data_IF_831319158220
#
_entry.id   IF_831319158220
#
_cell.length_a   1.000
_cell.length_b   1.000
_cell.length_c   1.000
_cell.angle_alpha   90.00
_cell.angle_beta   90.00
_cell.angle_gamma   90.00
#
_symmetry.space_group_name_H-M   'P 1'
#
loop_
_entity.id
_entity.type
_entity.pdbx_description
1 polymer ?
#
# COMPACT_ATOMS: atom_id res chain seq x y z
N UNK A 1 -0.63 30.34 51.06
CA UNK A 1 0.52 30.09 52.16
C UNK A 1 -0.08 28.65 53.11
N UNK A 2 0.57 26.93 52.56
CA UNK A 2 0.35 26.13 53.81
C UNK A 2 1.34 25.03 52.47
N UNK A 3 2.49 24.51 52.72
CA UNK A 3 3.01 23.47 52.50
C UNK A 3 2.52 22.45 53.53
N UNK A 4 2.22 21.51 53.10
CA UNK A 4 2.43 19.75 53.52
C UNK A 4 3.33 19.05 52.59
N UNK A 5 4.79 19.12 52.76
CA UNK A 5 5.37 17.63 51.81
C UNK A 5 5.05 16.46 53.20
N UNK A 6 5.03 15.37 52.25
CA UNK A 6 5.40 13.80 52.86
C UNK A 6 5.56 13.15 51.24
N UNK A 7 7.30 12.52 51.60
CA UNK A 7 7.70 11.21 50.82
C UNK A 7 7.12 10.08 51.63
N UNK A 8 6.41 8.71 50.55
CA UNK A 8 7.00 7.38 50.82
C UNK A 8 7.03 6.73 49.97
N UNK A 9 7.74 6.18 49.05
CA UNK A 9 8.77 5.22 48.77
C UNK A 9 8.10 4.00 48.53
N UNK A 10 8.16 3.08 47.62
CA UNK A 10 7.91 2.17 47.25
C UNK A 10 8.05 1.89 45.62
N UNK A 11 9.21 1.26 45.74
CA UNK A 11 10.28 0.60 44.92
C UNK A 11 10.37 -1.14 44.96
N UNK A 12 9.52 -1.43 44.12
CA UNK A 12 8.93 -3.13 44.43
C UNK A 12 10.10 -3.59 42.84
N UNK A 13 11.07 -4.46 43.64
CA UNK A 13 12.29 -5.05 42.69
C UNK A 13 11.80 -6.64 43.05
N UNK A 14 11.01 -6.85 42.14
CA UNK A 14 10.87 -7.96 41.69
C UNK A 14 10.78 -8.43 40.07
N UNK A 15 11.26 -9.44 39.74
CA UNK A 15 10.62 -10.44 38.24
C UNK A 15 12.05 -10.37 36.92
N UNK A 16 12.22 -11.70 37.89
CA UNK A 16 13.76 -12.18 36.86
C UNK A 16 12.83 -13.53 36.73
N UNK A 17 13.14 -14.04 35.29
CA UNK A 17 13.10 -15.28 35.11
C UNK A 17 11.31 -15.91 34.27
N UNK A 18 11.44 -16.25 32.94
CA UNK A 18 11.66 -17.11 32.42
C UNK A 18 12.48 -17.77 30.47
N UNK A 19 13.31 -18.33 30.45
CA UNK A 19 13.79 -18.48 29.36
C UNK A 19 12.56 -19.17 28.65
N UNK A 20 12.22 -18.90 27.49
CA UNK A 20 11.73 -20.13 26.39
C UNK A 20 11.88 -19.99 24.97
N UNK A 21 13.00 -20.59 24.64
CA UNK A 21 13.35 -20.81 23.19
C UNK A 21 12.06 -21.10 22.50
N UNK A 22 11.35 -20.26 21.68
CA UNK A 22 10.40 -20.54 20.80
C UNK A 22 11.73 -21.16 18.80
N UNK A 23 12.23 -22.42 18.81
CA UNK A 23 12.37 -22.45 17.69
C UNK A 23 10.43 -22.75 16.77
N UNK A 24 11.05 -21.81 15.75
CA UNK A 24 9.44 -21.77 14.91
C UNK A 24 10.21 -22.46 13.69
N UNK A 25 9.45 -23.18 13.12
CA UNK A 25 9.78 -23.95 11.61
C UNK A 25 9.90 -23.29 10.63
N UNK A 26 10.48 -22.77 9.91
CA UNK A 26 10.49 -22.08 8.76
C UNK A 26 9.79 -23.26 7.49
N UNK A 27 8.52 -23.11 7.53
CA UNK A 27 7.94 -23.63 6.09
C UNK A 27 7.94 -22.55 4.90
N UNK A 28 8.97 -22.76 3.56
CA UNK A 28 9.17 -22.15 2.56
C UNK A 28 8.24 -22.88 2.02
N UNK A 29 7.06 -21.89 1.76
CA UNK A 29 5.97 -21.95 0.65
C UNK A 29 6.66 -21.88 -0.93
N UNK A 30 6.91 -23.18 -1.63
CA UNK A 30 7.03 -23.00 -3.03
C UNK A 30 6.14 -22.09 -3.96
N UNK A 31 6.35 -20.75 -4.64
CA UNK A 31 5.66 -20.55 -5.47
C UNK A 31 5.87 -21.05 -6.51
N UNK A 32 3.95 -21.27 -6.55
CA UNK A 32 3.64 -22.22 -8.46
C UNK A 32 3.88 -20.70 -9.23
N UNK A 33 4.81 -20.93 -10.03
CA UNK A 33 4.53 -20.75 -11.76
C UNK A 33 3.57 -21.20 -12.31
N UNK A 34 2.72 -20.04 -12.86
CA UNK A 34 1.59 -20.22 -13.49
C UNK A 34 2.10 -19.75 -14.87
N UNK A 35 3.01 -21.09 -15.67
CA UNK A 35 2.73 -20.57 -17.43
C UNK A 35 1.76 -21.14 -18.16
N UNK A 36 1.08 -19.65 -18.58
CA UNK A 36 0.32 -19.48 -19.46
C UNK A 36 0.37 -19.65 -20.96
N UNK A 37 0.67 -20.29 -21.44
CA UNK A 37 0.74 -20.59 -22.63
C UNK A 37 -0.03 -20.85 -23.83
N UNK A 38 -0.13 -19.89 -24.66
CA UNK A 38 -0.64 -20.12 -26.27
C UNK A 38 -1.58 -19.46 -26.59
N UNK A 39 -1.43 -18.72 -28.05
CA UNK A 39 -2.18 -18.73 -29.03
C UNK A 39 -1.21 -18.40 -30.46
N UNK A 40 -1.22 -19.43 -31.18
CA UNK A 40 -0.98 -19.49 -32.66
C UNK A 40 -0.91 -18.23 -33.29
N UNK A 41 0.78 -18.09 -34.17
CA UNK A 41 0.59 -17.80 -35.54
C UNK A 41 0.09 -18.19 -36.21
N UNK A 42 -0.52 -17.79 -36.98
CA UNK A 42 -1.14 -18.26 -38.34
C UNK A 42 -0.38 -16.77 -40.00
N UNK A 43 0.65 -17.64 -40.00
CA UNK A 43 1.20 -17.54 -41.14
C UNK A 43 0.41 -17.24 -42.26
N UNK A 44 -0.04 -15.65 -43.44
CA UNK A 44 -0.75 -15.44 -45.03
C UNK A 44 -0.06 -14.65 -45.60
N UNK A 45 0.48 -15.27 -46.64
CA UNK A 45 1.09 -14.14 -47.77
C UNK A 45 0.28 -13.08 -48.61
N UNK A 46 0.98 -11.95 -48.94
CA UNK A 46 0.49 -11.75 -50.02
C UNK A 46 -0.38 -10.45 -50.08
N UNK A 47 0.11 -8.76 -49.91
CA UNK A 47 -0.41 -8.02 -51.23
C UNK A 47 0.08 -6.83 -50.93
N UNK A 48 0.79 -6.25 -51.85
CA UNK A 48 1.28 -4.64 -51.98
C UNK A 48 0.45 -3.51 -52.90
N UNK A 49 -0.07 -2.96 -52.33
CA UNK A 49 -0.42 -1.61 -53.25
C UNK A 49 -0.19 -0.47 -52.87
N UNK A 50 -0.15 0.26 -53.26
CA UNK A 50 0.33 1.99 -52.94
C UNK A 50 -0.83 3.38 -52.90
N UNK A 51 -0.80 4.19 -52.20
CA UNK A 51 -1.11 5.58 -51.99
C UNK A 51 -2.31 5.72 -52.14
N UNK A 52 -3.04 6.67 -51.46
CA UNK A 52 -4.07 7.96 -51.54
C UNK A 52 -4.31 8.68 -49.47
N UNK A 53 -4.06 9.51 -49.12
CA UNK A 53 -4.22 10.83 -49.49
C UNK A 53 -5.84 11.02 -48.45
N UNK A 54 -5.16 12.04 -47.65
CA UNK A 54 -5.99 12.97 -46.83
C UNK A 54 -7.53 13.07 -47.00
N UNK A 55 -8.40 12.60 -45.64
CA UNK A 55 -9.71 13.26 -45.55
C UNK A 55 -9.82 13.03 -44.28
N UNK A 56 -9.62 14.35 -43.34
CA UNK A 56 -10.55 15.34 -42.72
C UNK A 56 -12.10 14.67 -42.41
N UNK A 57 -12.73 15.13 -41.25
CA UNK A 57 -13.71 14.75 -40.55
C UNK A 57 -13.64 13.28 -39.75
N UNK A 58 -13.18 13.74 -38.22
CA UNK A 58 -13.73 12.94 -37.08
C UNK A 58 -14.69 14.18 -36.47
N UNK A 59 -16.21 13.40 -36.63
CA UNK A 59 -17.18 14.07 -35.58
C UNK A 59 -16.71 13.76 -34.36
N UNK A 60 -16.81 14.59 -33.15
CA UNK A 60 -17.30 14.40 -32.35
C UNK A 60 -18.25 14.21 -31.75
N UNK A 61 -18.52 12.84 -31.15
CA UNK A 61 -19.52 12.44 -30.56
C UNK A 61 -19.49 12.68 -29.14
N UNK A 62 -20.28 13.66 -28.77
CA UNK A 62 -20.67 13.29 -27.16
C UNK A 62 -21.06 11.99 -26.51
N UNK A 63 -20.02 11.56 -25.62
CA UNK A 63 -20.19 10.70 -24.51
C UNK A 63 -20.89 11.21 -23.90
N UNK A 64 -22.57 11.21 -23.42
CA UNK A 64 -23.21 12.16 -22.54
C UNK A 64 -22.39 11.32 -20.89
N UNK A 65 -22.08 12.44 -19.91
CA UNK A 65 -21.75 12.71 -19.30
C UNK A 65 -23.09 11.97 -18.16
N UNK A 66 -22.66 11.36 -17.55
CA UNK A 66 -23.29 10.99 -16.43
C UNK A 66 -22.86 12.03 -15.45
N UNK A 67 -24.03 13.19 -15.34
CA UNK A 67 -23.78 14.39 -14.22
C UNK A 67 -24.18 13.71 -12.63
N UNK A 68 -22.85 13.05 -12.28
CA UNK A 68 -22.80 13.35 -11.00
C UNK A 68 -23.31 14.49 -10.55
N UNK A 69 -24.58 14.43 -9.60
CA UNK A 69 -25.35 15.60 -9.26
C UNK A 69 -24.21 16.15 -8.11
N UNK A 70 -23.71 17.25 -8.46
CA UNK A 70 -23.13 18.41 -7.50
C UNK A 70 -23.84 18.31 -5.91
N UNK A 71 -23.24 17.19 -5.11
CA UNK A 71 -24.32 17.71 -4.10
C UNK A 71 -23.14 19.01 -3.23
N UNK A 72 -23.39 19.70 -2.56
CA UNK A 72 -23.30 20.67 -1.83
C UNK A 72 -21.78 20.70 -1.46
N UNK A 73 -20.40 21.42 -2.08
CA UNK A 73 -19.35 21.13 -1.12
C UNK A 73 -19.09 21.36 0.33
N UNK A 74 -19.88 20.14 0.95
CA UNK A 74 -19.64 20.17 2.65
C UNK A 74 -18.28 20.49 2.73
N UNK A 75 -18.04 20.92 3.69
CA UNK A 75 -16.62 21.31 4.25
C UNK A 75 -16.03 19.96 4.94
N UNK A 76 -15.13 19.47 3.71
CA UNK A 76 -14.53 18.00 3.97
C UNK A 76 -14.29 17.48 5.43
N UNK A 77 -14.64 16.02 5.53
CA UNK A 77 -14.46 16.10 6.83
C UNK A 77 -14.75 16.59 8.58
N UNK A 78 -16.32 17.44 7.92
CA UNK A 78 -16.96 17.99 9.41
C UNK A 78 -18.12 16.84 9.76
N UNK A 79 -18.37 16.67 10.35
CA UNK A 79 -19.96 15.63 10.58
C UNK A 79 -20.75 16.35 11.74
N UNK A 80 -21.30 16.74 11.09
CA UNK A 80 -22.46 17.80 11.55
C UNK A 80 -24.13 17.33 11.19
N UNK A 81 -24.08 16.67 10.04
CA UNK A 81 -25.50 16.04 9.66
C UNK A 81 -25.79 14.57 10.64
N UNK A 82 -27.08 14.44 11.24
CA UNK A 82 -27.77 13.22 11.38
C UNK A 82 -27.59 11.84 10.28
N UNK A 83 -26.89 10.73 10.54
CA UNK A 83 -27.00 9.54 9.69
C UNK A 83 -28.06 9.12 9.53
N UNK A 84 -29.06 8.79 8.04
CA UNK A 84 -30.41 7.76 7.78
C UNK A 84 -30.18 7.29 7.51
N UNK A 85 -30.17 5.66 7.63
CA UNK A 85 -29.32 4.29 7.08
C UNK A 85 -27.82 4.41 7.24
N UNK A 86 -27.20 3.55 6.11
CA UNK A 86 -26.33 3.26 6.43
C UNK A 86 -24.81 4.02 5.13
N UNK A 87 -25.68 5.08 4.77
CA UNK A 87 -24.85 6.06 3.97
C UNK A 87 -24.15 6.87 4.50
N UNK A 88 -22.43 6.82 5.02
CA UNK A 88 -22.27 8.09 5.34
C UNK A 88 -22.18 9.60 5.04
N UNK A 89 -22.15 10.39 6.10
CA UNK A 89 -22.49 11.93 6.22
C UNK A 89 -21.60 12.88 5.67
N UNK A 90 -20.51 12.29 6.46
CA UNK A 90 -18.91 12.64 6.02
C UNK A 90 -18.25 11.55 5.59
N UNK A 91 -16.60 12.04 4.79
CA UNK A 91 -16.12 11.31 4.29
C UNK A 91 -14.61 11.78 4.25
N UNK A 92 -13.89 11.09 4.44
CA UNK A 92 -12.17 11.39 4.60
C UNK A 92 -11.13 10.31 3.95
N UNK A 93 -10.12 10.88 3.22
CA UNK A 93 -8.92 9.63 2.81
C UNK A 93 -7.88 9.77 3.73
N UNK A 94 -7.14 9.36 4.25
CA UNK A 94 -5.62 9.33 4.42
C UNK A 94 -5.10 9.72 3.74
N UNK A 95 -4.13 10.85 4.25
CA UNK A 95 -3.24 11.39 2.62
C UNK A 95 -1.63 10.40 2.52
N UNK A 96 -1.51 10.28 1.40
CA UNK A 96 -0.07 9.72 1.21
C UNK A 96 1.32 10.39 1.93
N UNK A 97 0.82 11.55 2.32
CA UNK A 97 2.10 12.12 2.48
C UNK A 97 2.61 12.23 3.97
N UNK A 98 1.09 12.31 4.77
CA UNK A 98 1.50 12.06 6.22
C UNK A 98 0.90 11.13 6.92
N UNK A 99 0.44 10.01 6.14
CA UNK A 99 -0.62 8.61 6.48
C UNK A 99 -1.45 8.98 7.64
N UNK A 100 -2.51 10.06 7.61
CA UNK A 100 -3.28 10.94 8.38
C UNK A 100 -4.68 11.13 7.41
N UNK A 101 -6.05 11.07 8.11
CA UNK A 101 -6.79 12.03 8.07
C UNK A 101 -7.26 12.03 9.50
N UNK A 102 -8.02 13.55 8.80
CA UNK A 102 -8.56 14.20 10.00
C UNK A 102 -10.43 14.27 10.08
N UNK A 103 -10.76 14.41 10.95
CA UNK A 103 -12.10 14.47 10.70
C UNK A 103 -12.66 14.95 12.02
N UNK A 104 -13.83 16.42 11.81
CA UNK A 104 -14.61 16.68 12.75
C UNK A 104 -15.68 16.22 13.47
N UNK A 105 -15.95 15.62 14.88
CA UNK A 105 -17.45 15.95 15.53
C UNK A 105 -17.99 17.04 15.77
N UNK A 106 -18.68 17.55 14.83
CA UNK A 106 -19.09 18.61 15.27
C UNK A 106 -20.76 18.84 15.12
N UNK A 107 -21.46 20.05 15.23
CA UNK A 107 -22.39 20.81 15.92
C UNK A 107 -23.01 19.80 17.42
N UNK A 108 -24.34 18.84 17.18
CA UNK A 108 -24.73 18.46 18.13
C UNK A 108 -23.76 16.74 18.63
N UNK A 109 -23.35 16.36 17.70
CA UNK A 109 -22.66 15.04 17.39
C UNK A 109 -21.35 15.35 18.45
N UNK A 110 -21.08 16.05 19.57
CA UNK A 110 -20.19 16.37 20.16
C UNK A 110 -20.07 14.86 21.50
N UNK A 111 -20.86 14.09 21.54
CA UNK A 111 -21.33 13.20 22.70
C UNK A 111 -19.90 12.24 22.65
N UNK A 112 -19.20 12.07 21.67
CA UNK A 112 -18.50 11.09 21.66
C UNK A 112 -18.12 10.14 20.32
N UNK A 113 -17.30 9.16 20.70
CA UNK A 113 -16.81 8.66 19.19
C UNK A 113 -17.68 7.14 19.50
N UNK A 114 -18.01 6.25 18.47
CA UNK A 114 -17.83 4.71 18.27
C UNK A 114 -16.78 4.35 17.40
N UNK A 115 -15.73 3.51 17.28
CA UNK A 115 -15.43 2.90 18.86
C UNK A 115 -14.82 4.09 19.44
N UNK A 116 -14.88 3.98 20.83
CA UNK A 116 -14.43 4.97 21.95
C UNK A 116 -13.02 5.33 21.64
N UNK A 117 -12.87 6.48 22.14
CA UNK A 117 -11.75 7.12 21.45
C UNK A 117 -10.37 6.80 22.90
N UNK A 118 -11.35 6.31 24.13
CA UNK A 118 -9.98 5.11 25.17
C UNK A 118 -9.59 4.17 23.92
N UNK A 119 -9.98 3.38 22.93
CA UNK A 119 -9.42 2.16 22.65
C UNK A 119 -9.24 2.83 21.48
N UNK A 120 -7.97 3.59 20.99
CA UNK A 120 -7.52 4.03 19.75
C UNK A 120 -7.45 3.68 18.64
N UNK A 121 -7.31 1.89 18.93
CA UNK A 121 -6.48 0.94 17.72
C UNK A 121 -7.81 0.13 17.22
N UNK A 122 -8.89 0.93 17.64
CA UNK A 122 -10.24 0.23 17.27
C UNK A 122 -10.99 1.02 15.98
N UNK A 123 -11.45 0.72 14.91
CA UNK A 123 -12.94 0.99 14.34
C UNK A 123 -13.99 -0.14 13.83
N UNK A 124 -14.86 0.75 13.52
CA UNK A 124 -16.06 0.17 12.64
C UNK A 124 -15.67 -0.80 10.78
N UNK A 125 -15.73 -1.79 10.77
CA UNK A 125 -15.79 -2.66 9.76
C UNK A 125 -16.68 -2.15 8.38
N UNK A 126 -17.62 -1.70 8.87
CA UNK A 126 -19.11 -1.53 8.26
C UNK A 126 -19.72 -0.25 8.91
N UNK A 127 -20.16 0.05 7.85
CA UNK A 127 -21.41 1.52 8.27
C UNK A 127 -21.71 1.26 9.31
N UNK A 128 -22.78 0.06 9.82
CA UNK A 128 -23.84 -0.13 10.91
C UNK A 128 -22.72 0.47 11.69
N UNK A 129 -22.19 -0.33 12.20
CA UNK A 129 -20.62 -0.07 13.12
C UNK A 129 -21.51 -0.21 14.62
N UNK A 130 -22.15 -1.47 14.47
CA UNK A 130 -22.81 -2.19 15.71
C UNK A 130 -21.86 -2.58 16.54
N UNK A 131 -21.58 -1.89 18.28
CA UNK A 131 -20.50 -1.89 18.96
C UNK A 131 -20.50 -3.26 19.18
N UNK A 132 -20.78 -4.28 19.29
CA UNK A 132 -20.66 -5.82 19.54
C UNK A 132 -20.61 -6.75 18.65
N UNK A 133 -20.45 -6.23 17.28
CA UNK A 133 -20.33 -7.53 16.05
C UNK A 133 -19.42 -6.68 14.87
N UNK A 134 -18.98 -5.25 14.66
CA UNK A 134 -18.83 -4.69 13.59
C UNK A 134 -17.68 -3.64 14.38
N UNK A 135 -17.21 -4.10 15.49
CA UNK A 135 -15.66 -3.28 16.02
C UNK A 135 -14.63 -4.47 15.45
N UNK A 136 -13.40 -3.77 15.12
CA UNK A 136 -12.67 -3.92 15.58
C UNK A 136 -11.36 -3.34 15.65
N UNK A 137 -9.94 -3.82 15.30
CA UNK A 137 -8.47 -3.02 15.40
C UNK A 137 -8.47 -2.76 13.92
N UNK A 138 -8.14 -1.64 14.33
CA UNK A 138 -7.54 -1.30 12.70
C UNK A 138 -6.58 -2.02 11.75
N UNK A 139 -5.80 -2.84 12.42
CA UNK A 139 -4.61 -3.70 11.73
C UNK A 139 -5.60 -4.90 11.32
N UNK A 140 -6.85 -5.65 11.48
CA UNK A 140 -7.04 -6.62 11.32
C UNK A 140 -8.26 -6.20 9.94
N UNK A 141 -8.26 -5.13 9.78
CA UNK A 141 -9.18 -4.11 8.66
C UNK A 141 -8.23 -4.05 7.36
N UNK A 142 -6.77 -3.37 7.85
CA UNK A 142 -5.93 -3.15 6.82
C UNK A 142 -4.82 -3.46 6.82
N UNK A 143 -4.28 -4.59 7.36
CA UNK A 143 -3.17 -5.50 7.94
C UNK A 143 -2.00 -4.80 8.56
N UNK A 144 -2.55 -3.45 8.56
CA UNK A 144 -1.45 -3.05 9.50
C UNK A 144 -1.64 -1.89 10.24
N UNK A 145 -0.94 -1.51 11.15
CA UNK A 145 -0.69 -0.80 12.54
C UNK A 145 -1.53 0.30 12.13
N UNK A 146 -2.77 1.23 12.87
CA UNK A 146 -3.32 1.89 13.06
C UNK A 146 -3.82 2.75 14.49
N UNK A 147 -3.67 3.71 14.55
CA UNK A 147 -4.06 4.59 15.74
C UNK A 147 -5.61 5.91 15.28
N UNK A 148 -6.20 5.78 16.14
CA UNK A 148 -6.90 7.48 16.78
C UNK A 148 -7.18 8.33 17.50
N UNK A 149 -6.75 9.39 17.27
CA UNK A 149 -6.86 10.18 18.62
C UNK A 149 -7.76 11.11 18.68
N UNK A 150 -8.60 11.52 19.70
CA UNK A 150 -9.24 12.20 19.61
C UNK A 150 -8.69 13.31 20.31
N UNK A 151 -8.66 14.98 19.62
CA UNK A 151 -8.32 15.97 20.50
C UNK A 151 -9.66 17.47 20.26
N UNK A 152 -10.13 17.40 21.13
CA UNK A 152 -11.53 18.47 20.96
C UNK A 152 -12.23 17.98 20.42
N UNK A 153 -12.86 17.33 20.08
CA UNK A 153 -13.88 16.37 18.78
C UNK A 153 -12.98 16.62 17.66
N UNK A 154 -11.93 17.22 17.39
CA UNK A 154 -10.64 16.59 16.45
C UNK A 154 -10.39 15.02 16.27
N UNK A 155 -10.80 14.19 15.39
CA UNK A 155 -9.83 12.81 15.34
C UNK A 155 -9.59 12.85 14.39
N UNK A 156 -7.78 12.69 14.67
CA UNK A 156 -6.91 12.30 13.49
C UNK A 156 -6.71 10.64 13.40
N UNK A 157 -7.14 10.16 12.45
CA UNK A 157 -6.62 8.86 12.36
C UNK A 157 -5.70 8.57 11.62
N UNK A 158 -4.30 7.83 12.07
CA UNK A 158 -2.75 7.73 11.51
C UNK A 158 -2.34 6.13 11.49
N UNK A 159 -2.26 5.43 10.12
CA UNK A 159 -2.04 4.16 9.67
C UNK A 159 -0.27 4.29 9.65
N UNK A 160 0.26 3.50 9.98
CA UNK A 160 2.13 2.88 9.43
C UNK A 160 2.30 2.83 8.25
N UNK A 161 1.34 2.63 7.24
CA UNK A 161 1.16 2.62 5.80
C UNK A 161 0.18 2.73 5.18
N UNK A 162 0.31 2.87 3.75
CA UNK A 162 -0.92 2.19 3.00
C UNK A 162 -0.66 1.05 2.30
N UNK A 163 -1.15 -0.06 2.43
CA UNK A 163 -0.90 -1.26 1.93
C UNK A 163 -1.37 -0.98 0.96
N UNK A 164 -0.82 -1.74 -0.65
CA UNK A 164 -0.76 -1.79 -1.92
C UNK A 164 -2.03 -2.39 -2.06
N UNK A 165 -2.21 -4.06 -1.78
CA UNK A 165 -3.61 -4.71 -1.97
C UNK A 165 -4.95 -3.78 -0.75
N UNK A 166 -4.63 -2.71 -0.14
CA UNK A 166 -6.08 -2.91 0.45
C UNK A 166 -6.64 -1.25 0.40
N UNK A 167 -5.11 -0.78 -0.85
CA UNK A 167 -5.73 0.37 -1.39
C UNK A 167 -7.65 0.65 -1.88
N UNK A 168 -7.91 1.94 -1.57
CA UNK A 168 -9.35 2.36 -1.58
C UNK A 168 -10.37 1.45 -0.57
N UNK A 169 -9.87 0.73 0.06
CA UNK A 169 -10.10 -0.03 1.71
C UNK A 169 -10.63 1.19 2.10
N UNK A 170 -11.96 0.60 2.87
CA UNK A 170 -12.84 1.75 3.81
C UNK A 170 -12.64 0.81 5.09
N UNK A 171 -13.29 2.26 6.17
CA UNK A 171 -13.25 2.05 7.70
C UNK A 171 -14.26 2.69 7.78
N UNK A 172 -15.19 2.70 9.42
CA UNK A 172 -16.40 3.98 9.83
C UNK A 172 -15.79 4.25 10.99
N UNK A 173 -16.47 5.12 11.74
CA UNK A 173 -16.92 5.62 12.62
C UNK A 173 -18.19 6.40 12.79
N UNK A 174 -18.61 6.33 14.20
CA UNK A 174 -19.24 7.17 14.22
C UNK A 174 -19.54 8.30 15.63
N UNK A 175 -19.71 9.81 14.91
CA UNK A 175 -19.70 10.61 16.04
C UNK A 175 -21.63 11.12 16.16
N UNK A 176 -21.84 10.52 17.88
CA UNK A 176 -22.44 10.27 18.90
C UNK A 176 -23.26 12.05 19.31
N UNK A 177 -24.47 12.03 19.24
CA UNK A 177 -25.12 13.07 20.06
C UNK A 177 -24.90 13.12 21.42
N UNK A 178 -24.52 14.51 21.50
CA UNK A 178 -24.21 14.76 23.39
C UNK A 178 -25.67 14.75 24.34
N UNK A 179 -27.22 14.53 24.18
CA UNK A 179 -27.70 14.54 24.39
C UNK A 179 -29.34 13.23 23.95
N UNK A 180 -28.87 13.25 22.70
CA UNK A 180 -30.08 12.18 22.32
C UNK A 180 -29.30 10.69 22.06
N UNK A 181 -30.11 9.74 22.68
CA UNK A 181 -29.82 8.37 22.22
C UNK A 181 -29.61 8.17 21.31
N UNK A 182 -28.95 7.03 20.51
CA UNK A 182 -29.03 6.59 18.85
C UNK A 182 -29.05 7.62 17.63
N UNK A 183 -28.96 9.07 18.31
CA UNK A 183 -28.48 9.59 17.09
C UNK A 183 -27.18 10.01 16.92
N UNK A 184 -26.88 9.73 15.77
CA UNK A 184 -25.14 9.50 15.25
C UNK A 184 -25.19 10.39 13.91
N UNK A 185 -23.49 10.67 13.61
CA UNK A 185 -22.98 10.95 12.58
C UNK A 185 -21.81 10.05 12.03
N UNK A 186 -21.90 9.39 10.95
CA UNK A 186 -21.16 8.22 10.13
C UNK A 186 -20.94 9.07 8.93
N UNK A 187 -19.14 8.46 9.75
CA UNK A 187 -17.81 9.08 9.44
C UNK A 187 -17.09 7.88 8.64
N UNK A 188 -16.92 8.00 7.15
CA UNK A 188 -16.16 6.92 6.61
C UNK A 188 -14.42 7.46 6.22
N UNK A 189 -14.27 6.53 6.56
CA UNK A 189 -12.66 6.91 6.33
C UNK A 189 -12.29 5.78 5.32
N UNK A 190 -11.25 6.24 4.48
CA UNK A 190 -10.80 5.58 3.13
C UNK A 190 -9.15 6.03 3.45
N UNK A 191 -8.88 4.43 2.64
CA UNK A 191 -7.59 4.70 2.51
C UNK A 191 -7.65 5.26 0.65
N UNK A 192 -6.54 5.92 0.34
CA UNK A 192 -6.19 6.23 -1.23
C UNK A 192 -6.30 5.22 -2.19
N UNK A 193 -7.13 5.68 -3.40
CA UNK A 193 -6.70 4.49 -4.15
C UNK A 193 -5.78 4.37 -4.73
N UNK A 194 -5.99 3.62 -6.05
CA UNK A 194 -4.56 3.09 -6.96
C UNK A 194 -3.69 4.21 -7.18
N UNK A 195 -2.50 3.69 -7.15
CA UNK A 195 -1.42 4.78 -7.67
C UNK A 195 -1.26 4.17 -9.20
N UNK A 196 -0.63 4.67 -10.05
CA UNK A 196 -0.13 4.75 -11.08
C UNK A 196 1.52 3.64 -11.06
N UNK A 197 1.96 2.79 -11.78
CA UNK A 197 2.78 2.26 -11.97
C UNK A 197 4.29 3.03 -11.45
N UNK A 198 4.34 4.39 -12.28
CA UNK A 198 5.47 5.31 -12.15
C UNK A 198 5.10 6.44 -10.83
N UNK A 199 3.93 6.32 -10.15
CA UNK A 199 4.05 7.13 -8.91
C UNK A 199 4.68 6.38 -7.36
N UNK A 200 5.58 7.47 -6.56
CA UNK A 200 6.31 6.92 -5.70
C UNK A 200 4.82 7.89 -4.77
N UNK A 201 4.85 6.95 -3.56
CA UNK A 201 3.87 7.05 -1.95
C UNK A 201 5.33 6.35 -1.10
N UNK A 202 4.76 7.30 -0.04
CA UNK A 202 5.66 6.66 1.22
C UNK A 202 5.67 4.62 1.71
N UNK A 203 6.75 4.60 1.46
CA UNK A 203 7.35 3.11 1.64
C UNK A 203 7.21 2.34 0.59
N UNK A 204 6.62 3.14 -0.77
CA UNK A 204 6.52 1.61 -1.80
C UNK A 204 7.92 1.83 -2.61
N UNK A 205 7.83 1.28 -3.55
CA UNK A 205 9.32 0.99 -4.13
C UNK A 205 8.81 0.94 -5.90
N UNK A 206 8.96 1.82 -6.89
CA UNK A 206 8.45 2.13 -7.85
C UNK A 206 9.98 1.41 -8.78
N UNK A 207 9.57 0.38 -9.87
CA UNK A 207 10.34 -0.06 -10.47
C UNK A 207 10.30 0.55 -11.82
N UNK A 208 11.06 0.99 -12.56
CA UNK A 208 11.56 1.34 -13.75
C UNK A 208 12.58 0.89 -14.59
N UNK A 209 12.21 0.67 -16.14
CA UNK A 209 13.48 0.06 -16.81
C UNK A 209 13.91 0.28 -18.20
N UNK A 210 15.04 1.38 -18.08
CA UNK A 210 15.37 1.89 -19.72
C UNK A 210 16.65 0.31 -20.48
N UNK A 211 15.47 -0.02 -21.54
CA UNK A 211 16.05 -1.11 -21.93
C UNK A 211 17.36 -0.55 -23.56
N UNK A 212 17.03 0.41 -23.82
CA UNK A 212 17.48 1.08 -24.93
C UNK A 212 18.09 2.41 -25.21
N UNK A 213 19.24 3.07 -25.87
CA UNK A 213 19.74 4.53 -26.01
C UNK A 213 18.92 5.12 -26.39
N UNK A 214 19.06 6.46 -25.36
CA UNK A 214 17.41 7.53 -25.74
C UNK A 214 16.40 7.17 -25.50
N UNK A 215 16.80 6.59 -24.56
CA UNK A 215 15.34 5.97 -24.10
C UNK A 215 14.52 7.08 -22.66
N UNK A 216 13.98 7.45 -22.23
CA UNK A 216 13.04 7.77 -21.25
C UNK A 216 12.09 7.10 -20.20
N UNK A 217 12.04 7.60 -19.00
CA UNK A 217 10.92 6.73 -17.90
C UNK A 217 10.79 8.12 -17.24
N UNK A 218 9.42 8.08 -16.88
CA UNK A 218 9.32 9.18 -16.15
C UNK A 218 8.36 8.89 -14.83
N UNK A 219 8.95 9.39 -13.47
CA UNK A 219 8.23 8.79 -12.24
C UNK A 219 7.68 9.99 -12.05
N UNK A 220 6.69 10.20 -10.37
CA UNK A 220 6.34 11.40 -9.66
C UNK A 220 6.86 11.31 -8.27
N UNK A 221 6.99 11.87 -7.67
CA UNK A 221 7.86 11.69 -6.41
C UNK A 221 6.87 12.73 -5.65
N UNK A 222 5.43 12.32 -4.59
CA UNK A 222 4.68 13.24 -4.15
C UNK A 222 5.35 13.75 -2.87
N UNK A 223 6.55 13.87 -2.54
CA UNK A 223 7.62 13.90 -1.38
C UNK A 223 8.57 14.88 -1.99
N UNK A 224 9.84 14.69 -1.13
CA UNK A 224 10.92 15.74 -1.86
C UNK A 224 11.63 14.96 -2.37
N UNK A 225 12.04 14.97 -3.36
CA UNK A 225 13.04 14.24 -3.99
C UNK A 225 14.39 14.34 -3.74
N UNK A 226 15.11 13.35 -2.83
CA UNK A 226 16.44 13.52 -2.88
C UNK A 226 17.47 13.83 -3.19
N UNK A 227 18.56 15.35 -3.42
CA UNK A 227 19.22 15.41 -4.55
C UNK A 227 20.14 14.92 -5.31
N UNK A 228 20.58 13.57 -4.55
CA UNK A 228 21.99 12.55 -5.31
C UNK A 228 21.06 11.04 -5.37
N UNK A 229 21.09 10.33 -6.55
CA UNK A 229 20.64 9.10 -6.79
C UNK A 229 21.85 8.32 -5.50
N UNK A 230 21.55 7.29 -5.01
CA UNK A 230 22.11 6.19 -4.31
C UNK A 230 22.49 5.32 -5.69
N UNK A 231 23.75 4.56 -5.49
CA UNK A 231 23.78 3.47 -6.01
C UNK A 231 23.63 2.38 -5.69
N UNK A 232 22.70 1.06 -6.57
CA UNK A 232 22.67 0.30 -5.58
C UNK A 232 23.07 -1.09 -6.28
N UNK A 233 24.12 -1.67 -5.59
CA UNK A 233 25.24 -2.74 -6.44
C UNK A 233 24.39 -4.11 -5.98
N UNK A 234 23.26 -4.41 -5.52
CA UNK A 234 22.35 -5.46 -4.98
C UNK A 234 21.30 -5.60 -4.46
N UNK A 235 20.55 -5.67 -4.66
CA UNK A 235 19.34 -5.45 -3.64
C UNK A 235 18.17 -4.97 -4.17
N UNK A 236 16.72 -5.32 -3.52
CA UNK A 236 15.58 -4.52 -3.44
C UNK A 236 15.94 -2.72 -2.50
N UNK A 237 16.89 -2.57 -1.77
CA UNK A 237 17.36 -1.63 -0.62
C UNK A 237 18.00 -0.90 -1.40
N UNK A 238 17.77 0.72 -1.36
CA UNK A 238 18.49 1.98 -1.86
C UNK A 238 19.89 1.87 -0.28
N UNK A 239 20.05 0.85 -0.39
CA UNK A 239 21.15 1.15 0.36
C UNK A 239 22.32 0.80 0.10
N UNK A 240 22.98 1.68 -0.25
CA UNK A 240 24.62 2.11 -0.83
C UNK A 240 25.23 3.97 -0.83
N UNK A 241 26.66 3.94 -0.92
CA UNK A 241 26.72 5.10 -0.52
C UNK A 241 26.34 6.07 -2.41
N UNK A 242 25.72 6.89 -2.27
CA UNK A 242 25.12 7.87 -3.06
C UNK A 242 26.82 8.32 -4.11
N UNK A 243 25.98 7.62 -5.23
CA UNK A 243 27.33 8.16 -6.26
C UNK A 243 26.65 8.97 -7.81
N UNK A 244 27.04 9.92 -8.10
CA UNK A 244 27.13 10.54 -9.15
C UNK A 244 26.82 9.46 -10.69
N UNK A 245 25.48 9.05 -10.98
CA UNK A 245 25.33 8.59 -12.00
C UNK A 245 25.70 9.06 -13.39
N UNK A 246 27.02 8.60 -14.39
CA UNK A 246 26.82 9.51 -15.61
C UNK A 246 26.21 8.98 -16.73
N UNK A 247 25.73 7.44 -16.66
CA UNK A 247 24.56 7.07 -17.44
C UNK A 247 23.04 7.75 -17.55
N UNK A 248 22.66 8.40 -16.40
CA UNK A 248 21.27 8.61 -16.51
C UNK A 248 20.94 10.15 -16.05
N UNK A 249 20.91 10.87 -17.16
CA UNK A 249 20.33 12.15 -17.06
C UNK A 249 18.78 12.34 -16.04
N UNK A 250 18.86 13.33 -15.01
CA UNK A 250 17.15 13.41 -14.50
C UNK A 250 17.27 14.92 -15.08
N UNK A 251 15.75 15.45 -15.27
CA UNK A 251 15.39 16.61 -15.95
C UNK A 251 13.68 16.72 -14.98
N UNK A 252 13.58 17.63 -14.93
CA UNK A 252 11.82 18.28 -14.36
C UNK A 252 12.22 18.76 -12.31
N UNK A 253 11.36 18.53 -11.60
CA UNK A 253 11.16 18.27 -10.48
C UNK A 253 11.09 20.42 -9.83
N UNK A 254 11.04 21.09 -11.14
CA UNK A 254 11.25 22.26 -10.67
C UNK A 254 9.84 22.72 -10.64
N UNK A 255 8.41 22.38 -11.53
CA UNK A 255 7.06 22.55 -11.24
C UNK A 255 6.21 21.83 -9.96
N UNK A 256 5.13 22.44 -9.44
CA UNK A 256 4.15 21.91 -8.68
C UNK A 256 4.18 20.32 -9.10
N UNK A 257 4.42 19.94 -10.30
CA UNK A 257 3.36 18.26 -10.13
C UNK A 257 4.92 17.39 -9.84
N UNK A 258 5.64 17.77 -9.10
CA UNK A 258 6.90 16.85 -8.89
C UNK A 258 6.92 15.72 -9.56
N UNK A 259 7.22 16.17 -11.06
CA UNK A 259 7.33 14.96 -11.67
C UNK A 259 8.78 14.82 -12.56
N UNK A 260 9.86 13.89 -12.76
CA UNK A 260 11.20 13.47 -12.85
C UNK A 260 11.26 12.53 -14.07
N UNK A 261 11.95 12.96 -15.22
CA UNK A 261 12.22 12.45 -16.79
C UNK A 261 13.59 11.63 -16.11
N UNK A 262 13.83 10.65 -16.24
CA UNK A 262 14.65 9.64 -16.47
C UNK A 262 15.34 9.71 -17.72
N UNK A 263 16.21 10.01 -18.78
CA UNK A 263 17.46 9.45 -19.78
C UNK A 263 18.50 8.80 -19.79
N UNK A 264 18.20 8.00 -20.66
CA UNK A 264 19.51 7.42 -20.96
C UNK A 264 20.41 7.67 -22.03
N UNK A 265 21.22 8.12 -22.35
CA UNK A 265 22.05 8.23 -23.72
C UNK A 265 22.31 7.49 -24.67
N UNK A 266 23.40 6.72 -23.32
CA UNK A 266 24.09 5.37 -24.02
C UNK A 266 24.08 4.81 -22.66
N UNK A 267 23.84 3.57 -23.31
CA UNK A 267 23.86 1.85 -22.49
C UNK A 267 25.31 1.39 -21.89
N UNK A 268 25.30 1.47 -20.55
CA UNK A 268 26.45 1.24 -19.56
C UNK A 268 26.94 -0.43 -20.20
N UNK A 269 28.02 -0.74 -20.10
CA UNK A 269 28.84 -2.16 -20.61
C UNK A 269 27.85 -3.31 -20.24
N UNK A 270 27.37 -3.12 -18.72
CA UNK A 270 27.04 -4.11 -18.04
C UNK A 270 25.57 -3.46 -17.49
N UNK A 271 24.60 -4.45 -16.81
CA UNK A 271 23.26 -3.91 -16.38
C UNK A 271 23.53 -3.65 -15.49
N UNK A 272 22.86 -1.96 -15.09
CA UNK A 272 23.03 -1.36 -14.00
C UNK A 272 21.91 -1.31 -12.78
N UNK A 273 22.03 -1.41 -11.61
CA UNK A 273 20.54 -0.55 -11.21
C UNK A 273 21.15 0.43 -10.39
N UNK A 274 19.97 1.70 -10.38
CA UNK A 274 20.30 3.29 -9.75
C UNK A 274 19.10 3.14 -8.92
N UNK A 275 18.90 3.55 -7.55
CA UNK A 275 17.80 3.94 -7.12
C UNK A 275 17.72 5.47 -6.63
N UNK A 276 16.39 6.02 -6.73
CA UNK A 276 16.64 7.24 -6.51
C UNK A 276 15.47 7.18 -4.91
N UNK A 277 15.57 8.26 -4.11
CA UNK A 277 14.51 8.48 -2.92
C UNK A 277 13.74 9.21 -2.90
N UNK A 278 12.29 9.26 -2.63
CA UNK A 278 11.75 10.17 -2.19
C UNK A 278 11.19 10.41 -1.09
N UNK A 279 12.11 11.70 -0.22
CA UNK A 279 11.80 12.00 1.22
C UNK A 279 10.67 12.38 1.33
N UNK A 280 10.14 12.06 2.93
CA UNK A 280 8.43 12.84 3.27
C UNK A 280 9.41 12.98 4.75
N UNK A 281 9.27 14.09 5.01
CA UNK A 281 9.30 14.56 6.11
C UNK A 281 8.10 14.69 7.23
N UNK A 282 8.80 14.84 8.28
CA UNK A 282 7.33 15.32 8.87
C UNK A 282 5.86 13.80 9.22
N UNK A 283 6.89 12.67 9.24
CA UNK A 283 5.25 11.70 9.16
C UNK A 283 5.46 10.95 10.68
N UNK A 284 4.07 11.06 10.89
CA UNK A 284 3.77 10.88 12.13
C UNK A 284 4.15 9.08 12.67
N UNK A 285 4.96 9.22 13.56
CA UNK A 285 4.90 7.75 13.98
C UNK A 285 4.25 6.83 14.99
N UNK A 286 4.05 5.49 14.87
CA UNK A 286 3.08 4.63 15.52
C UNK A 286 4.18 4.31 17.06
N UNK A 287 3.50 3.77 17.92
CA UNK A 287 2.66 4.41 18.55
C UNK A 287 2.25 5.92 19.02
N UNK A 288 3.46 6.47 18.99
CA UNK A 288 3.27 7.61 19.26
C UNK A 288 3.16 9.29 18.09
N UNK A 289 2.31 9.68 17.60
CA UNK A 289 1.68 10.43 16.54
C UNK A 289 2.08 11.78 16.92
N UNK A 290 2.77 11.75 18.04
CA UNK A 290 3.32 13.49 18.01
C UNK A 290 5.20 13.57 17.98
N UNK A 291 5.31 12.13 17.84
CA UNK A 291 6.34 12.17 17.33
C UNK A 291 6.26 11.80 15.68
N UNK A 292 7.32 12.28 15.30
CA UNK A 292 7.88 12.66 13.62
C UNK A 292 9.15 12.07 13.57
N UNK A 293 8.82 11.08 12.03
CA UNK A 293 9.90 11.03 11.18
C UNK A 293 10.27 11.14 9.92
N UNK A 294 11.32 11.08 9.20
CA UNK A 294 11.37 10.69 8.04
C UNK A 294 11.34 9.64 7.32
N UNK A 295 10.60 9.32 6.31
CA UNK A 295 10.32 8.33 5.70
C UNK A 295 10.32 8.13 4.18
N UNK A 296 10.85 6.91 3.54
CA UNK A 296 11.54 7.17 1.94
C UNK A 296 9.97 6.12 1.31
N UNK A 297 10.57 6.60 -0.35
CA UNK A 297 9.72 6.04 -1.12
C UNK A 297 11.13 5.68 -2.24
N UNK A 298 11.55 4.63 -2.37
CA UNK A 298 12.62 3.87 -3.36
C UNK A 298 12.10 3.89 -5.17
N UNK A 299 12.72 4.39 -5.67
CA UNK A 299 12.59 4.22 -7.30
C UNK A 299 14.03 3.59 -8.08
N UNK A 300 13.58 2.76 -8.07
CA UNK A 300 14.60 1.34 -8.65
C UNK A 300 14.37 1.53 -10.06
N UNK A 301 15.68 2.01 -10.76
CA UNK A 301 16.01 1.68 -12.22
C UNK A 301 16.89 0.74 -12.94
N UNK A 302 16.28 0.32 -13.92
CA UNK A 302 17.15 -0.79 -14.07
C UNK A 302 17.62 -0.88 -15.38
N UNK A 303 19.01 0.12 -15.74
CA UNK A 303 19.70 0.33 -17.17
C UNK A 303 20.11 -1.01 -17.44
N UNK A 304 19.49 -1.60 -19.10
CA UNK A 304 20.16 -2.37 -19.49
C UNK A 304 21.37 -2.48 -20.08
N UNK A 305 22.66 -3.57 -19.64
CA UNK A 305 23.62 -3.15 -20.52
C UNK A 305 23.81 -3.15 -21.73
N UNK A 306 24.67 -2.85 -22.49
CA UNK A 306 24.86 -2.71 -24.11
C UNK A 306 25.17 -4.42 -24.54
N UNK A 307 25.22 -5.23 -23.70
CA UNK A 307 25.36 -6.73 -23.39
C UNK A 307 26.92 -6.82 -23.91
N UNK A 308 27.92 -7.17 -23.23
CA UNK A 308 29.15 -8.08 -23.62
C UNK A 308 28.19 -8.80 -25.06
N UNK A 309 28.85 -8.96 -25.95
CA UNK A 309 28.19 -10.40 -26.84
C UNK A 309 28.77 -11.56 -26.23
N UNK A 310 27.29 -11.96 -25.19
CA UNK A 310 27.47 -13.65 -25.53
C UNK A 310 28.84 -14.41 -25.84
N UNK A 311 30.27 -14.62 -25.51
CA UNK A 311 30.68 -15.31 -26.83
C UNK A 311 29.94 -16.34 -27.40
N UNK A 312 29.90 -16.13 -28.32
CA UNK A 312 28.86 -17.49 -29.04
C UNK A 312 30.10 -18.59 -29.35
N UNK A 313 29.96 -19.80 -28.41
CA UNK A 313 31.44 -20.19 -28.10
C UNK A 313 31.03 -21.16 -26.80
N UNK A 314 29.69 -21.35 -26.31
CA UNK A 314 29.46 -22.64 -25.86
C UNK A 314 28.44 -23.52 -26.80
N UNK A 315 29.71 -23.76 -27.70
CA UNK A 315 28.63 -25.08 -28.51
C UNK A 315 28.54 -26.35 -27.17
N UNK A 316 27.51 -26.52 -27.80
CA UNK A 316 26.57 -27.70 -27.35
C UNK A 316 27.21 -28.35 -25.87
N UNK A 317 25.59 -28.34 -25.01
CA UNK A 317 25.27 -29.72 -24.92
C UNK A 317 23.98 -30.34 -24.87
N UNK A 318 23.72 -31.07 -26.04
CA UNK A 318 22.85 -31.40 -26.49
C UNK A 318 22.40 -33.08 -25.08
N UNK A 319 21.15 -32.23 -24.93
CA UNK A 319 20.58 -33.18 -23.44
C UNK A 319 19.35 -34.15 -24.48
N UNK A 320 20.23 -35.24 -24.71
CA UNK A 320 20.12 -36.80 -25.15
C UNK A 320 18.81 -37.27 -23.71
N UNK A 321 17.35 -36.86 -24.51
CA UNK A 321 16.25 -37.12 -23.90
C UNK A 321 16.37 -39.01 -23.77
N UNK A 322 16.56 -39.65 -23.10
CA UNK A 322 16.47 -40.63 -22.45
C UNK A 322 15.06 -41.49 -22.73
N UNK A 323 14.58 -41.51 -23.87
CA UNK A 323 12.73 -42.47 -23.96
C UNK A 323 13.39 -43.93 -23.20
N UNK A 324 12.57 -43.42 -21.71
CA UNK A 324 12.74 -44.74 -20.90
C UNK A 324 10.88 -45.14 -20.73
N UNK A 325 10.47 -45.88 -21.53
CA UNK A 325 8.86 -46.05 -21.41
C UNK A 325 8.79 -47.25 -20.12
N UNK A 326 7.83 -46.55 -18.90
CA UNK A 326 7.60 -47.20 -17.51
C UNK A 326 5.84 -46.86 -17.40
N UNK A 327 5.40 -47.50 -18.22
CA UNK A 327 3.61 -47.13 -17.52
C UNK A 327 3.41 -47.86 -16.33
N UNK A 328 3.69 -47.32 -15.52
CA UNK A 328 2.39 -47.44 -14.07
C UNK A 328 1.16 -47.01 -14.32
N UNK A 329 0.16 -47.58 -14.13
CA UNK A 329 -1.67 -47.28 -13.58
C UNK A 329 -1.18 -47.67 -12.25
N UNK A 330 -2.13 -46.44 -11.79
CA UNK A 330 -2.49 -46.96 -10.38
C UNK A 330 -3.87 -45.94 -10.28
N UNK A 331 -5.20 -46.59 -10.32
CA UNK A 331 -6.12 -47.22 -9.79
C UNK A 331 -5.84 -46.15 -7.98
N UNK A 332 -6.59 -45.29 -7.54
CA UNK A 332 -8.16 -45.66 -7.02
C UNK A 332 -8.64 -43.95 -6.23
N UNK A 333 -9.97 -44.43 -6.28
CA UNK A 333 -10.61 -43.47 -4.95
C UNK A 333 -9.98 -43.74 -3.89
N UNK A 334 -10.38 -42.65 -2.82
CA UNK A 334 -10.33 -42.33 -1.36
C UNK A 334 -11.03 -40.88 -1.06
N UNK A 335 -11.95 -40.83 -0.99
CA UNK A 335 -12.40 -39.94 0.13
C UNK A 335 -12.54 -40.80 1.13
N UNK A 336 -11.94 -39.38 2.56
CA UNK A 336 -11.98 -40.09 4.08
C UNK A 336 -12.85 -38.81 4.59
N UNK A 337 -13.66 -38.96 5.38
CA UNK A 337 -14.39 -38.28 6.12
C UNK A 337 -13.59 -38.15 7.81
N UNK A 338 -13.37 -37.21 7.90
CA UNK A 338 -12.80 -37.20 9.62
C UNK A 338 -13.99 -36.68 10.24
N UNK A 339 -14.07 -37.57 11.50
CA UNK A 339 -15.35 -37.53 11.97
C UNK A 339 -15.23 -36.27 13.67
N UNK A 340 -16.32 -35.89 13.90
CA UNK A 340 -16.70 -35.51 15.30
C UNK A 340 -15.65 -35.66 16.17
N UNK A 341 -15.21 -35.18 17.11
CA UNK A 341 -14.97 -35.73 18.56
C UNK A 341 -15.49 -34.75 19.57
N UNK A 342 -16.42 -35.25 19.94
CA UNK A 342 -16.80 -33.90 20.83
C UNK A 342 -16.30 -34.70 21.63
N UNK A 343 -16.07 -33.75 23.14
CA UNK A 343 -15.25 -34.40 24.42
C UNK A 343 -15.90 -33.32 25.14
N UNK A 344 -17.09 -33.77 26.72
CA UNK A 344 -17.82 -33.41 27.34
C UNK A 344 -16.70 -34.03 28.89
N UNK A 345 -16.44 -33.16 30.28
CA UNK A 345 -16.20 -33.87 31.46
C UNK A 345 -15.57 -32.59 31.85
N UNK A 346 -16.23 -32.04 32.96
CA UNK A 346 -16.58 -32.27 34.32
C UNK A 346 -15.49 -32.57 35.39
N UNK A 347 -14.45 -31.33 36.00
CA UNK A 347 -14.69 -31.74 37.39
C UNK A 347 -14.78 -30.26 37.53
N UNK A 348 -15.42 -30.19 38.83
CA UNK A 348 -15.87 -30.05 40.18
C UNK A 348 -14.14 -29.76 41.34
N UNK A 349 -14.40 -28.46 41.48
CA UNK A 349 -14.15 -27.90 42.97
C UNK A 349 -14.70 -26.07 42.90
#
# INVERSE_FOLDING_TARGET
MFCRAHLCRGMDRSWLFLWAIIAVAVITSDALLTEASGHAEVAGPAASTPVKALDKSLRLQSAQGKQEEAQPAAKLGECKVKTTGDQPTASVTIDEKSLQAKFTCGGEFTGGTVPNSSEPTKCCKNATCDPASDQANISDVLGVEGRAENNSHVVTVTVAKVPEAKRGAKFYYKCTHASKEGEFCLVMVSLPGSLPSNECAIDRTVELSLPAPHTTAVFKCNGTLADKPVEVKTGDSCSGEPTKSAILTLTGGKNESHAYTLGVAELPDTTTKLCYECVYEDVPKLPNTTEKEKRTCSVMVTVTGRGTPSPEGSKTSTSTSSTSSASIAYKTLGVVASAVVALSAVVVD
#
